data_IF_905533062087
#
_entry.id   IF_905533062087
#
_cell.length_a   1.000
_cell.length_b   1.000
_cell.length_c   1.000
_cell.angle_alpha   90.00
_cell.angle_beta   90.00
_cell.angle_gamma   90.00
#
_symmetry.space_group_name_H-M   'P 1'
#
loop_
_entity.id
_entity.type
_entity.pdbx_description
1 polymer ?
#
# COMPACT_ATOMS: atom_id res chain seq x y z
N UNK A 1 4.07 0.24 -19.80
CA UNK A 1 4.89 -0.81 -18.56
C UNK A 1 5.52 -2.07 -19.46
N UNK A 2 6.77 -2.12 -19.15
CA UNK A 2 7.65 -2.98 -19.29
C UNK A 2 7.00 -4.77 -19.05
N UNK A 3 7.49 -5.70 -19.42
CA UNK A 3 7.42 -7.11 -18.54
C UNK A 3 8.07 -7.29 -17.16
N UNK A 4 9.32 -6.51 -17.02
CA UNK A 4 10.25 -6.33 -15.80
C UNK A 4 9.15 -5.53 -14.37
N UNK A 5 8.65 -4.30 -15.45
CA UNK A 5 7.48 -3.01 -14.34
C UNK A 5 6.28 -4.02 -13.83
N UNK A 6 6.25 -4.75 -14.49
CA UNK A 6 5.00 -5.65 -14.53
C UNK A 6 5.03 -7.15 -13.15
N UNK A 7 6.53 -7.43 -13.60
CA UNK A 7 6.64 -8.50 -12.58
C UNK A 7 7.02 -8.06 -11.25
N UNK A 8 7.91 -6.79 -11.05
CA UNK A 8 7.84 -5.65 -9.69
C UNK A 8 6.95 -5.06 -9.35
N UNK A 9 5.54 -5.07 -9.90
CA UNK A 9 4.19 -4.80 -9.51
C UNK A 9 3.72 -5.66 -8.50
N UNK A 10 3.78 -6.83 -9.61
CA UNK A 10 3.05 -8.41 -9.07
C UNK A 10 3.75 -8.65 -7.59
N UNK A 11 5.23 -8.52 -7.35
CA UNK A 11 6.14 -8.87 -6.37
C UNK A 11 5.70 -7.69 -5.34
N UNK A 12 5.20 -6.42 -5.61
CA UNK A 12 4.94 -5.62 -4.75
C UNK A 12 3.47 -5.84 -4.03
N UNK A 13 2.41 -6.57 -4.88
CA UNK A 13 0.92 -6.99 -4.06
C UNK A 13 1.18 -8.09 -3.74
N UNK A 14 1.87 -9.31 -4.07
CA UNK A 14 2.11 -10.13 -3.06
C UNK A 14 2.95 -10.16 -1.77
N UNK A 15 3.86 -9.14 -1.67
CA UNK A 15 4.80 -8.59 -0.08
C UNK A 15 3.37 -8.18 0.68
N UNK A 16 2.73 -6.84 0.07
CA UNK A 16 1.18 -6.37 0.60
C UNK A 16 0.19 -7.21 1.42
N UNK A 17 0.10 -8.44 0.49
CA UNK A 17 -0.76 -9.57 0.83
C UNK A 17 -0.08 -10.24 1.59
N UNK A 18 0.98 -11.12 1.89
CA UNK A 18 1.90 -11.18 2.57
C UNK A 18 1.85 -10.79 4.25
N UNK A 19 2.54 -8.90 4.16
CA UNK A 19 2.41 -8.41 5.29
C UNK A 19 1.25 -8.19 5.68
N UNK A 20 -0.18 -8.20 5.00
CA UNK A 20 -1.70 -8.22 5.41
C UNK A 20 -1.77 -9.18 6.56
N UNK A 21 -1.44 -10.52 6.16
CA UNK A 21 -1.40 -11.94 6.86
C UNK A 21 -0.61 -11.32 8.13
N UNK A 22 0.31 -11.35 7.86
CA UNK A 22 0.92 -11.08 9.07
C UNK A 22 0.57 -10.64 10.54
N UNK A 23 0.03 -8.83 9.76
CA UNK A 23 -0.92 -8.41 10.46
C UNK A 23 -2.32 -8.54 11.53
N UNK A 24 -2.32 -9.82 10.42
CA UNK A 24 -4.09 -10.58 10.98
C UNK A 24 -3.19 -11.53 12.35
N UNK A 25 -2.28 -12.14 12.00
CA UNK A 25 -2.20 -12.89 13.07
C UNK A 25 -1.40 -12.38 14.67
N UNK A 26 -0.79 -11.18 13.79
CA UNK A 26 -0.40 -10.30 15.17
C UNK A 26 -1.57 -9.64 15.82
N UNK A 27 -2.53 -9.37 15.12
CA UNK A 27 -3.66 -8.53 15.71
C UNK A 27 -4.83 -9.95 16.47
N UNK A 28 -4.60 -11.34 16.23
CA UNK A 28 -5.44 -12.20 16.75
C UNK A 28 -4.35 -12.69 18.24
N UNK A 29 -2.96 -11.97 18.13
CA UNK A 29 -2.35 -12.62 19.22
C UNK A 29 -1.77 -11.64 19.99
N UNK A 30 -3.02 -10.21 20.39
CA UNK A 30 -2.73 -8.94 20.79
C UNK A 30 -1.49 -8.41 20.76
N UNK A 31 -0.57 -8.33 19.36
CA UNK A 31 0.24 -7.66 19.37
C UNK A 31 0.11 -6.35 18.78
N UNK A 32 -1.02 -5.10 19.05
CA UNK A 32 -1.08 -4.99 18.51
C UNK A 32 -0.22 -3.61 17.49
N UNK A 33 0.95 -3.37 18.41
CA UNK A 33 2.01 -2.35 18.06
C UNK A 33 2.56 -3.17 16.74
N UNK A 34 2.86 -4.45 16.75
CA UNK A 34 3.05 -5.26 15.81
C UNK A 34 2.22 -5.09 14.27
N UNK A 35 1.15 -5.70 14.86
CA UNK A 35 -0.30 -5.04 13.62
C UNK A 35 -0.16 -4.16 12.83
N UNK A 36 -0.17 -3.14 13.34
CA UNK A 36 -0.15 -1.31 12.94
C UNK A 36 0.91 -1.42 11.79
N UNK A 37 2.18 -1.41 12.50
CA UNK A 37 3.29 -1.73 11.72
C UNK A 37 2.84 -2.50 10.61
N UNK A 38 2.64 -3.60 10.48
CA UNK A 38 2.44 -4.69 9.51
C UNK A 38 1.64 -4.11 8.69
N UNK A 39 0.12 -3.35 8.61
CA UNK A 39 -0.70 -3.17 8.05
C UNK A 39 -0.27 -1.57 7.45
N UNK A 40 0.60 -0.88 8.19
CA UNK A 40 1.02 0.48 7.92
C UNK A 40 1.74 -0.08 6.23
N UNK A 41 2.92 -1.29 5.98
CA UNK A 41 3.74 -1.72 5.42
C UNK A 41 3.15 -2.17 4.00
N UNK A 42 2.21 -3.13 4.80
CA UNK A 42 0.71 -3.87 3.61
C UNK A 42 0.47 -2.26 2.59
N UNK A 43 0.15 -1.30 3.24
CA UNK A 43 -0.57 -0.05 2.35
C UNK A 43 0.45 0.68 1.90
N UNK A 44 1.14 0.64 2.43
CA UNK A 44 3.11 0.98 1.49
C UNK A 44 3.47 0.21 0.27
N UNK A 45 3.25 -1.30 0.45
CA UNK A 45 3.59 -1.88 -0.78
C UNK A 45 2.45 -1.75 -1.68
N UNK A 46 0.76 -1.53 -1.26
CA UNK A 46 0.21 -1.69 -2.31
C UNK A 46 -0.11 -0.36 -2.96
N UNK A 47 0.27 0.88 -1.86
CA UNK A 47 0.06 2.46 -2.69
C UNK A 47 1.52 2.33 -3.79
N UNK A 48 2.86 1.80 -3.45
CA UNK A 48 4.02 1.66 -4.26
C UNK A 48 3.52 0.96 -5.74
N UNK A 49 2.62 -0.17 -5.44
CA UNK A 49 2.42 -0.69 -6.71
C UNK A 49 1.71 -0.36 -7.50
N UNK A 50 0.59 0.44 -7.25
CA UNK A 50 -0.34 1.32 -7.69
C UNK A 50 0.22 2.42 -8.44
N UNK A 51 1.46 3.54 -7.52
CA UNK A 51 2.00 4.43 -8.26
C UNK A 51 2.66 3.86 -9.54
N UNK A 52 3.47 2.41 -9.39
CA UNK A 52 3.85 1.89 -10.38
C UNK A 52 3.44 1.87 -11.86
N UNK A 53 2.19 1.22 -11.63
CA UNK A 53 0.95 1.33 -13.03
C UNK A 53 0.58 2.51 -13.30
N UNK A 54 0.76 3.60 -12.72
CA UNK A 54 0.70 5.10 -13.18
C UNK A 54 2.09 5.95 -13.93
N UNK A 55 3.38 4.72 -13.87
CA UNK A 55 4.67 5.49 -13.96
C UNK A 55 5.14 6.34 -13.15
N UNK A 56 4.41 6.54 -11.95
CA UNK A 56 5.48 7.45 -10.78
C UNK A 56 6.24 6.44 -9.84
N UNK A 57 6.95 6.63 -8.91
CA UNK A 57 7.70 6.10 -8.32
C UNK A 57 8.90 6.91 -7.18
N UNK A 58 8.98 6.75 -5.87
CA UNK A 58 10.28 7.22 -5.21
C UNK A 58 10.91 6.49 -4.61
N UNK A 59 12.17 6.44 -4.16
CA UNK A 59 12.82 5.92 -3.39
C UNK A 59 12.80 6.15 -1.73
N UNK A 60 11.57 7.10 -1.70
CA UNK A 60 11.22 8.21 -0.55
C UNK A 60 10.40 7.81 0.08
N UNK A 61 9.74 7.08 1.32
CA UNK A 61 8.82 6.64 2.02
C UNK A 61 7.87 8.25 2.05
N UNK A 62 8.31 9.30 2.22
CA UNK A 62 7.82 10.57 1.80
C UNK A 62 7.53 10.65 0.97
N UNK A 63 7.64 10.52 -0.43
CA UNK A 63 7.64 10.64 -2.05
C UNK A 63 6.53 10.16 -2.01
N UNK A 64 6.43 8.79 -1.64
CA UNK A 64 5.44 8.01 -2.34
C UNK A 64 3.92 8.41 -1.73
N UNK A 65 4.31 8.84 -0.22
CA UNK A 65 3.03 9.78 0.40
C UNK A 65 2.67 10.63 -0.38
N UNK A 66 4.00 11.42 -0.87
CA UNK A 66 3.40 12.73 -1.57
C UNK A 66 2.42 12.83 -2.86
N UNK A 67 3.22 11.43 -4.06
CA UNK A 67 2.61 11.17 -4.92
C UNK A 67 1.15 10.44 -5.04
N UNK A 68 0.97 9.22 -3.74
CA UNK A 68 -0.02 9.08 -3.98
C UNK A 68 -1.66 10.11 -3.59
N UNK A 69 -0.96 11.24 -2.43
CA UNK A 69 -1.97 12.05 -1.91
C UNK A 69 -2.28 12.90 -3.14
N UNK A 70 -1.18 13.53 -4.16
CA UNK A 70 -1.68 14.37 -4.77
C UNK A 70 -1.91 13.92 -6.14
N UNK A 71 -2.12 12.51 -6.56
CA UNK A 71 -2.66 11.59 -7.39
C UNK A 71 -3.58 11.01 -7.67
N UNK A 72 -3.89 10.85 -6.38
CA UNK A 72 -5.19 9.51 -6.07
C UNK A 72 -5.74 10.05 -5.22
N UNK A 73 -5.81 10.95 -4.34
CA UNK A 73 -6.60 11.76 -3.03
C UNK A 73 -6.54 12.67 -3.59
N UNK A 74 -6.06 13.87 -4.01
CA UNK A 74 -6.54 14.98 -4.33
C UNK A 74 -7.65 15.26 -5.47
N UNK A 75 -7.09 13.83 -6.39
CA UNK A 75 -7.75 14.04 -7.46
C UNK A 75 -9.25 12.38 -7.85
N UNK A 76 -9.37 12.86 -6.53
CA UNK A 76 -10.90 11.36 -5.98
C UNK A 76 -10.83 10.42 -6.81
N UNK A 77 -9.72 10.16 -7.28
CA UNK A 77 -9.86 8.41 -7.55
C UNK A 77 -9.70 7.59 -6.64
N UNK A 78 -9.62 8.09 -4.91
CA UNK A 78 -9.76 7.81 -3.86
C UNK A 78 -11.12 8.31 -3.30
N UNK A 79 -11.87 8.03 -2.29
CA UNK A 79 -12.71 8.18 -1.86
C UNK A 79 -12.32 9.09 -0.46
N UNK A 80 -12.46 10.02 0.01
CA UNK A 80 -11.69 10.54 1.22
C UNK A 80 -12.85 10.23 3.03
N UNK A 81 -13.48 9.38 2.07
CA UNK A 81 -14.99 8.89 3.42
C UNK A 81 -14.35 7.79 3.57
N UNK A 82 -14.52 7.61 5.12
CA UNK A 82 -13.94 6.09 5.42
C UNK A 82 -15.28 5.11 5.08
N UNK A 83 -14.50 4.03 4.69
CA UNK A 83 -15.46 2.79 4.26
C UNK A 83 -16.25 2.31 5.21
N UNK A 84 -17.46 2.87 5.69
CA UNK A 84 -18.27 1.92 6.55
C UNK A 84 -19.16 1.42 6.29
N UNK A 85 -18.33 -0.16 6.40
CA UNK A 85 -19.33 -1.25 6.47
C UNK A 85 -20.22 -0.98 7.86
N UNK A 86 -21.37 -0.89 7.44
CA UNK A 86 -22.64 -1.37 8.37
C UNK A 86 -22.38 -3.14 8.71
#
# INVERSE_FOLDING_TARGET
MTPEQEAYIRYQLDEALETLEEAKVMLETGHLRGAVNRLYYACFYCVSALLLCDGLSSSKHSGIRSLFFRHWVKSARVSKEPFMSV
#
